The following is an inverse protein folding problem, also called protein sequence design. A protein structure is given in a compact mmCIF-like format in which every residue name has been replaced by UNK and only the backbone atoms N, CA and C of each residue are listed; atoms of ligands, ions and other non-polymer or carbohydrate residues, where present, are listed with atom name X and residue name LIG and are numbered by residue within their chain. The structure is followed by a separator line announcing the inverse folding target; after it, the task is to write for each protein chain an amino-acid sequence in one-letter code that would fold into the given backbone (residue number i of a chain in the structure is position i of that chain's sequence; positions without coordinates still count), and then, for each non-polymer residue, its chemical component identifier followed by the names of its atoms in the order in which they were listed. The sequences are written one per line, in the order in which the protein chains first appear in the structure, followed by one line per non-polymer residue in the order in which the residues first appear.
data_IF_904321562163
#
_entry.id   IF_904321562163
#
_cell.length_a   1.000
_cell.length_b   1.000
_cell.length_c   1.000
_cell.angle_alpha   90.00
_cell.angle_beta   90.00
_cell.angle_gamma   90.00
#
_symmetry.space_group_name_H-M   'P 1'
#
loop_
_entity.id
_entity.type
_entity.pdbx_description
1 polymer ?
#
# COMPACT_ATOMS: atom_id res chain seq x y z
N UNK A 1 1.94 -11.89 -14.82
CA UNK A 1 1.61 -11.07 -13.42
C UNK A 1 1.28 -9.82 -14.14
N UNK A 2 0.20 -9.28 -14.13
CA UNK A 2 0.20 -7.98 -15.14
C UNK A 2 -0.17 -6.63 -13.89
N UNK A 3 1.28 -6.59 -13.40
CA UNK A 3 0.91 -4.91 -12.39
C UNK A 3 0.62 -3.80 -13.63
N UNK A 4 -0.98 -3.43 -13.41
CA UNK A 4 -1.06 -2.43 -14.22
C UNK A 4 -0.15 -0.97 -13.46
N UNK A 5 0.25 -0.15 -14.33
CA UNK A 5 0.50 1.17 -14.04
C UNK A 5 -0.83 2.07 -13.58
N UNK A 6 -1.79 1.70 -13.45
CA UNK A 6 -3.10 2.02 -12.97
C UNK A 6 -2.99 1.60 -11.17
N UNK A 7 -2.45 0.02 -10.86
CA UNK A 7 -2.69 -0.17 -9.71
C UNK A 7 -1.57 0.22 -9.03
N UNK A 8 -0.44 0.58 -9.65
CA UNK A 8 0.47 1.64 -8.94
C UNK A 8 0.10 2.73 -8.95
N UNK A 9 -0.51 3.61 -9.49
CA UNK A 9 -1.02 4.77 -9.48
C UNK A 9 -2.08 5.10 -8.16
N UNK A 10 -3.38 3.91 -8.02
CA UNK A 10 -3.97 3.93 -6.84
C UNK A 10 -3.76 4.01 -5.83
N UNK A 11 -2.62 3.02 -5.83
CA UNK A 11 -1.62 3.14 -4.20
C UNK A 11 -1.00 4.27 -4.16
N UNK A 12 -0.61 4.50 -4.83
CA UNK A 12 0.29 5.85 -4.72
C UNK A 12 -0.97 7.00 -4.16
N UNK A 13 -1.69 7.20 -5.16
CA UNK A 13 -2.81 8.13 -4.66
C UNK A 13 -3.36 8.16 -3.45
N UNK A 14 -3.70 6.69 -2.59
CA UNK A 14 -4.38 6.38 -1.51
C UNK A 14 -3.24 6.52 -0.30
N UNK A 15 -1.94 6.51 -0.82
CA UNK A 15 -0.76 7.18 -0.18
C UNK A 15 -0.56 8.93 0.42
N UNK A 16 -0.94 9.36 -0.84
CA UNK A 16 -1.02 10.73 -0.62
C UNK A 16 -2.07 11.21 -0.16
N UNK A 17 -3.07 11.35 -0.68
CA UNK A 17 -4.19 11.96 -0.13
C UNK A 17 -4.83 11.64 1.21
N UNK A 18 -3.73 11.41 2.26
CA UNK A 18 -3.58 11.19 3.75
C UNK A 18 -2.77 11.89 4.32
N UNK A 19 -2.51 13.00 3.87
CA UNK A 19 -1.46 14.25 4.24
C UNK A 19 -2.07 14.92 5.35
N UNK A 20 -2.22 14.50 6.34
CA UNK A 20 -2.86 14.92 7.80
C UNK A 20 -3.25 13.74 8.92
N UNK A 21 -3.02 12.74 8.07
CA UNK A 21 -3.35 11.84 9.57
C UNK A 21 -2.26 10.81 9.98
N UNK A 22 -1.71 10.60 11.00
CA UNK A 22 -1.30 9.50 12.05
C UNK A 22 -0.43 8.50 10.56
N UNK A 23 0.97 7.83 10.73
CA UNK A 23 1.25 6.84 10.06
C UNK A 23 0.60 5.36 10.39
N UNK A 24 -0.46 5.21 11.66
CA UNK A 24 -0.63 4.23 11.80
C UNK A 24 -1.95 4.05 11.27
N UNK A 25 -2.48 5.07 11.55
CA UNK A 25 -4.04 5.21 10.90
C UNK A 25 -4.35 5.10 9.47
N UNK A 26 -3.23 5.96 8.99
CA UNK A 26 -3.10 5.02 7.47
C UNK A 26 -2.71 3.44 7.35
N UNK A 27 -1.71 3.47 7.83
CA UNK A 27 -1.47 2.03 7.53
C UNK A 27 -2.85 1.15 7.91
N UNK A 28 -4.06 1.10 9.14
CA UNK A 28 -4.94 0.71 9.33
C UNK A 28 -5.68 0.48 8.08
N UNK A 29 -6.29 1.70 7.87
CA UNK A 29 -7.51 1.94 6.68
C UNK A 29 -6.98 1.47 5.27
N UNK A 30 -5.50 1.36 4.90
CA UNK A 30 -4.96 0.56 4.09
C UNK A 30 -5.11 -1.20 3.92
N UNK A 31 -4.61 -1.38 5.27
CA UNK A 31 -5.11 -3.05 5.36
C UNK A 31 -6.00 -3.65 5.59
N UNK A 32 -7.64 -2.54 6.04
CA UNK A 32 -8.54 -2.75 5.34
C UNK A 32 -9.37 -2.77 4.35
N UNK A 33 -9.00 -1.73 3.59
CA UNK A 33 -8.82 -1.58 1.99
C UNK A 33 -8.49 -2.80 1.60
N UNK A 34 -6.88 -3.33 1.32
CA UNK A 34 -6.87 -4.44 0.72
C UNK A 34 -7.14 -5.76 1.05
N UNK A 35 -7.40 -6.01 2.25
CA UNK A 35 -7.82 -7.29 2.79
C UNK A 35 -9.32 -7.15 2.65
N UNK A 36 -10.59 -6.26 2.25
CA UNK A 36 -11.77 -5.95 1.92
C UNK A 36 -11.36 -6.28 0.44
N UNK A 37 -10.29 -6.28 -0.60
CA UNK A 37 -10.67 -6.29 -1.87
C UNK A 37 -11.38 -5.38 -2.42
N UNK A 38 -11.53 -3.97 -1.72
CA UNK A 38 -12.23 -3.43 -2.44
C UNK A 38 -11.18 -2.74 -3.13
N UNK A 39 -11.74 -2.02 -4.25
CA UNK A 39 -11.38 -1.18 -5.53
C UNK A 39 -9.97 -2.17 -6.74
N UNK A 40 -10.08 -3.85 -6.14
CA UNK A 40 -9.79 -4.64 -6.80
C UNK A 40 -8.02 -4.73 -6.64
N UNK A 41 -7.73 -4.35 -5.23
CA UNK A 41 -6.40 -4.45 -4.28
C UNK A 41 -6.60 -5.58 -3.64
N UNK A 42 -5.90 -6.65 -3.89
CA UNK A 42 -5.49 -7.78 -3.03
C UNK A 42 -4.32 -7.59 -2.19
N UNK A 43 -4.34 -8.84 -1.28
CA UNK A 43 -2.90 -8.42 -0.27
C UNK A 43 -1.66 -8.92 -1.14
N UNK A 44 -1.62 -10.11 -2.25
CA UNK A 44 -0.99 -10.32 -3.11
C UNK A 44 -0.99 -9.33 -4.20
N UNK A 45 -1.42 -8.58 -4.77
CA UNK A 45 -1.54 -7.44 -5.51
C UNK A 45 -0.67 -6.79 -4.48
N UNK A 46 -1.49 -6.25 -3.67
CA UNK A 46 -0.20 -4.72 -2.96
C UNK A 46 0.92 -5.23 -2.62
N UNK A 47 1.22 -6.40 -2.01
CA UNK A 47 2.83 -6.73 -1.74
C UNK A 47 3.89 -6.91 -3.10
N UNK A 48 2.93 -7.04 -4.75
CA UNK A 48 3.31 -6.94 -5.92
C UNK A 48 3.89 -5.50 -6.41
N UNK A 49 3.11 -5.06 -5.96
CA UNK A 49 3.19 -3.40 -6.36
C UNK A 49 4.44 -2.61 -5.00
N UNK A 50 4.21 -3.13 -4.07
CA UNK A 50 4.73 -2.22 -2.75
C UNK A 50 6.96 -3.06 -3.25
N UNK A 51 6.70 -3.97 -3.62
CA UNK A 51 8.21 -4.48 -3.72
C UNK A 51 8.53 -4.07 -5.42
N UNK A 52 7.65 -3.62 -5.92
CA UNK A 52 7.88 -3.13 -8.10
C UNK A 52 8.10 -1.39 -7.26
N UNK A 53 7.48 -1.09 -6.37
CA UNK A 53 8.01 0.69 -5.87
C UNK A 53 8.98 1.26 -4.78
N UNK A 54 9.21 0.24 -4.01
CA UNK A 54 10.17 0.46 -3.03
C UNK A 54 11.21 0.77 -3.14
N UNK A 55 11.89 0.85 -4.39
CA UNK A 55 13.32 1.80 -4.65
C UNK A 55 13.10 2.71 -5.18
N UNK A 56 11.82 3.30 -5.86
CA UNK A 56 11.23 4.28 -6.12
C UNK A 56 10.47 5.75 -5.36
N UNK A 57 10.83 5.07 -3.64
CA UNK A 57 10.10 5.91 -3.07
C UNK A 57 11.21 6.37 -2.11
N UNK A 58 10.97 7.55 -0.93
CA UNK A 58 12.30 8.12 -0.38
C UNK A 58 11.86 7.08 1.24
N UNK A 59 12.74 7.38 1.60
CA UNK A 59 13.41 6.58 3.27
C UNK A 59 11.87 6.38 3.93
N UNK A 60 11.34 7.27 4.12
CA UNK A 60 9.79 7.70 5.16
C UNK A 60 8.92 6.65 4.26
N UNK A 61 8.62 6.95 3.34
CA UNK A 61 7.57 6.35 2.47
C UNK A 61 7.60 4.77 2.10
N UNK A 62 9.24 4.34 2.54
CA UNK A 62 9.15 2.78 2.08
C UNK A 62 9.36 2.35 3.53
N UNK A 63 9.66 2.90 4.74
CA UNK A 63 9.31 2.79 6.36
C UNK A 63 7.56 2.18 6.34
N UNK A 64 6.90 3.24 5.71
CA UNK A 64 5.49 3.35 5.68
C UNK A 64 4.94 2.00 5.04
N UNK A 65 5.49 1.47 3.42
CA UNK A 65 4.97 0.23 3.13
C UNK A 65 5.54 -0.73 3.45
N UNK A 66 6.97 -0.81 4.10
CA UNK A 66 7.21 -2.18 5.06
C UNK A 66 6.46 -2.52 6.20
N UNK A 67 5.42 -1.72 6.92
CA UNK A 67 5.00 -1.50 7.87
C UNK A 67 3.37 -2.25 7.42
N UNK A 68 3.21 -1.25 6.27
CA UNK A 68 1.51 -2.25 5.52
C UNK A 68 1.75 -3.22 5.12
N UNK A 69 2.96 -3.72 4.66
CA UNK A 69 3.41 -5.38 3.99
C UNK A 69 3.41 -6.25 5.90
N UNK A 70 4.00 -5.39 6.36
CA UNK A 70 3.87 -6.48 7.53
C UNK A 70 2.76 -7.01 8.00
N UNK A 71 1.95 -5.46 8.60
CA UNK A 71 0.14 -5.67 8.49
C UNK A 71 -0.90 -6.57 7.76
N UNK A 72 -0.32 -6.79 6.27
CA UNK A 72 -0.95 -7.59 5.56
C UNK A 72 -0.89 -8.63 5.76
N UNK A 73 0.48 -9.06 6.12
CA UNK A 73 0.90 -10.49 6.20
C UNK A 73 0.55 -10.89 7.96
N UNK A 74 -0.09 -10.73 8.23
CA UNK A 74 -0.98 -10.91 10.06
C UNK A 74 -1.82 -11.44 9.76
N UNK A 75 -1.85 -12.84 10.16
CA UNK A 75 -3.78 -13.33 10.15
C UNK A 75 -4.40 -12.79 10.83
#
# INVERSE_FOLDING_TARGET
MDIGSQDIKRLMQAFQSVQGKSEDELIRELVDMIKSGKGGLTPRKAESIIKAVEQMVNPKQRRILDKLLRELHKR
#
